data_IF_235824325127
#
_entry.id   IF_235824325127
#
_cell.length_a   1.000
_cell.length_b   1.000
_cell.length_c   1.000
_cell.angle_alpha   90.00
_cell.angle_beta   90.00
_cell.angle_gamma   90.00
#
_symmetry.space_group_name_H-M   'P 1'
#
loop_
_entity.id
_entity.type
_entity.pdbx_description
1 polymer ?
#
# COMPACT_ATOMS: atom_id res chain seq x y z
N UNK A 1 -12.05 4.28 1.50
CA UNK A 1 -11.19 5.37 2.11
C UNK A 1 -10.87 6.30 1.13
N UNK A 2 -9.58 6.53 0.71
CA UNK A 2 -8.84 7.45 -0.28
C UNK A 2 -9.78 8.56 -1.41
N UNK A 3 -10.22 7.26 -2.52
CA UNK A 3 -10.98 7.65 -3.48
C UNK A 3 -12.56 7.79 -3.27
N UNK A 4 -13.19 7.62 -1.82
CA UNK A 4 -13.79 8.24 -1.49
C UNK A 4 -14.02 9.38 -0.84
N UNK A 5 -12.60 10.34 0.24
CA UNK A 5 -12.80 11.20 0.27
C UNK A 5 -12.57 12.36 -1.15
N UNK A 6 -11.95 11.69 -2.04
CA UNK A 6 -11.58 12.64 -3.25
C UNK A 6 -12.78 12.58 -3.77
N UNK A 7 -14.15 11.76 -3.70
CA UNK A 7 -15.23 11.84 -4.55
C UNK A 7 -15.75 13.12 -3.56
N UNK A 8 -15.95 12.62 -2.43
CA UNK A 8 -16.59 14.07 -1.56
C UNK A 8 -16.47 15.01 -1.77
N UNK A 9 -14.87 15.85 -1.98
CA UNK A 9 -14.13 16.83 -2.01
C UNK A 9 -15.06 17.57 -3.97
N UNK A 10 -15.07 16.95 -4.52
CA UNK A 10 -15.02 17.24 -5.94
C UNK A 10 -16.99 17.21 -6.34
N UNK A 11 -17.28 16.37 -5.86
CA UNK A 11 -19.27 16.77 -5.72
C UNK A 11 -19.50 17.65 -4.78
N UNK A 12 -20.79 18.09 -5.54
CA UNK A 12 -21.67 19.37 -4.70
C UNK A 12 -22.84 18.68 -4.34
N UNK A 13 -23.43 17.56 -4.33
CA UNK A 13 -24.40 16.79 -4.56
C UNK A 13 -24.36 15.58 -3.57
N UNK A 14 -25.62 14.81 -2.68
CA UNK A 14 -25.45 13.79 -2.38
C UNK A 14 -24.88 12.78 -2.96
N UNK A 15 -24.16 11.92 -2.09
CA UNK A 15 -23.41 10.91 -2.53
C UNK A 15 -23.70 8.81 -2.13
N UNK A 16 -23.98 8.36 -3.22
CA UNK A 16 -24.37 7.07 -2.79
C UNK A 16 -23.64 6.37 -3.42
N UNK A 17 -23.36 5.55 -2.58
CA UNK A 17 -22.43 3.94 -3.15
C UNK A 17 -22.94 2.61 -2.79
N UNK A 18 -23.01 2.59 -4.24
CA UNK A 18 -23.60 0.98 -4.44
C UNK A 18 -22.27 0.06 -4.49
N UNK A 19 -22.76 -1.55 -3.32
CA UNK A 19 -21.91 -2.41 -3.51
C UNK A 19 -21.79 -3.49 -4.71
N UNK A 20 -21.34 -3.68 -5.35
CA UNK A 20 -21.11 -4.25 -6.52
C UNK A 20 -20.32 -5.95 -6.31
N UNK A 21 -19.45 -5.81 -7.13
CA UNK A 21 -18.52 -7.01 -7.07
C UNK A 21 -17.70 -7.22 -5.56
N UNK A 22 -17.02 -8.33 -5.11
CA UNK A 22 -16.20 -8.44 -4.34
C UNK A 22 -15.42 -9.73 -4.11
N UNK A 23 -15.01 -10.78 -4.29
CA UNK A 23 -14.91 -12.29 -4.41
C UNK A 23 -14.05 -12.46 -2.89
N UNK A 24 -13.54 -11.77 -2.51
CA UNK A 24 -13.00 -12.50 -1.51
C UNK A 24 -13.88 -11.23 0.22
N UNK A 25 -14.35 -11.67 1.00
CA UNK A 25 -15.14 -11.76 1.74
C UNK A 25 -14.41 -10.43 2.89
N UNK A 26 -13.05 -11.09 3.35
CA UNK A 26 -12.55 -10.48 4.07
C UNK A 26 -11.84 -9.15 3.22
N UNK A 27 -11.66 -9.26 2.12
CA UNK A 27 -11.22 -7.71 1.43
C UNK A 27 -12.07 -7.09 1.28
N UNK A 28 -12.80 -7.36 0.86
CA UNK A 28 -14.44 -6.73 0.86
C UNK A 28 -14.98 -6.00 1.84
N UNK A 29 -15.00 -6.78 3.14
CA UNK A 29 -15.24 -5.62 4.20
C UNK A 29 -14.72 -5.62 4.91
N UNK A 30 -13.03 -5.35 5.20
CA UNK A 30 -12.05 -3.86 4.95
C UNK A 30 -12.54 -2.91 4.17
N UNK A 31 -12.50 -3.24 3.14
CA UNK A 31 -13.05 -2.11 1.58
C UNK A 31 -13.98 -1.00 2.12
N UNK A 32 -15.61 -1.82 2.60
CA UNK A 32 -16.76 -1.85 2.94
C UNK A 32 -16.42 -0.70 4.51
N UNK A 33 -15.60 -1.33 5.54
CA UNK A 33 -15.58 -0.07 6.78
C UNK A 33 -14.61 0.95 6.32
N UNK A 34 -13.74 0.88 5.31
CA UNK A 34 -12.82 2.24 4.94
C UNK A 34 -13.52 3.41 4.02
N UNK A 35 -14.44 2.53 3.63
CA UNK A 35 -15.71 3.72 2.89
C UNK A 35 -16.73 4.43 3.79
N UNK A 36 -17.61 3.56 4.41
CA UNK A 36 -17.72 3.89 5.56
C UNK A 36 -17.52 5.03 6.81
N UNK A 37 -15.96 4.76 6.95
CA UNK A 37 -15.29 5.52 7.57
C UNK A 37 -15.11 7.12 6.79
N UNK A 38 -15.02 7.07 5.65
CA UNK A 38 -14.99 8.36 4.94
C UNK A 38 -16.13 8.62 4.92
N UNK A 39 -16.95 7.91 4.60
CA UNK A 39 -18.76 9.42 4.59
C UNK A 39 -18.96 9.51 5.91
N UNK A 40 -18.93 8.82 6.64
CA UNK A 40 -19.06 9.38 8.55
C UNK A 40 -18.22 10.26 9.12
N UNK A 41 -16.97 9.70 8.92
CA UNK A 41 -15.64 10.60 9.68
C UNK A 41 -15.18 11.73 8.81
N UNK A 42 -15.32 11.96 7.67
CA UNK A 42 -14.69 12.78 6.46
C UNK A 42 -13.22 11.64 5.87
N UNK A 43 -12.44 12.58 5.75
CA UNK A 43 -10.82 11.91 5.24
C UNK A 43 -10.29 11.21 6.43
N UNK A 44 -10.41 9.98 6.22
CA UNK A 44 -9.08 9.06 7.17
C UNK A 44 -7.78 9.91 7.21
N UNK A 45 -6.92 9.69 7.92
CA UNK A 45 -5.36 10.16 8.26
C UNK A 45 -4.73 10.03 6.39
N UNK A 46 -4.15 11.16 6.35
CA UNK A 46 -3.45 10.91 4.96
C UNK A 46 -2.65 9.45 4.93
N UNK A 47 -3.02 8.19 4.37
CA UNK A 47 -2.08 7.22 4.08
C UNK A 47 -1.55 7.71 3.44
N UNK A 48 0.15 7.51 3.65
CA UNK A 48 1.11 7.50 2.90
C UNK A 48 1.11 7.15 1.16
N UNK A 49 1.85 7.91 0.58
CA UNK A 49 1.87 7.77 -1.04
C UNK A 49 2.25 6.30 -1.31
N UNK A 50 1.03 5.40 -2.05
CA UNK A 50 1.30 4.12 -2.11
C UNK A 50 2.53 3.95 -2.35
N UNK A 51 3.11 2.78 -1.08
CA UNK A 51 4.97 2.56 -1.52
C UNK A 51 4.91 1.48 -2.42
N UNK A 52 3.69 1.34 -3.45
CA UNK A 52 3.93 0.24 -4.29
C UNK A 52 4.20 0.36 -6.34
N UNK A 53 5.01 -0.22 -6.75
CA UNK A 53 5.19 0.03 -8.19
C UNK A 53 3.68 0.34 -8.40
N UNK A 54 3.50 1.17 -9.52
CA UNK A 54 3.09 1.69 -10.98
C UNK A 54 2.89 0.05 -11.71
N UNK A 55 1.96 -0.64 -11.97
CA UNK A 55 2.50 -1.39 -13.39
C UNK A 55 2.90 -1.14 -14.31
N UNK A 56 3.42 -1.17 -15.25
CA UNK A 56 4.13 -0.98 -16.46
C UNK A 56 3.41 -0.55 -17.47
N UNK A 57 2.01 -1.44 -17.27
CA UNK A 57 0.95 -0.97 -18.21
C UNK A 57 0.47 0.18 -17.75
N UNK A 58 0.17 0.73 -16.68
CA UNK A 58 -0.29 2.17 -16.14
C UNK A 58 -0.21 3.03 -17.00
N UNK A 59 0.85 3.77 -17.71
CA UNK A 59 1.31 4.71 -18.00
C UNK A 59 0.89 4.49 -19.51
N UNK A 60 1.07 3.80 -20.37
CA UNK A 60 0.62 3.75 -21.80
C UNK A 60 -0.94 3.76 -21.72
N UNK A 61 -1.48 2.93 -20.86
CA UNK A 61 -2.93 2.99 -20.37
C UNK A 61 -3.55 4.28 -20.29
N UNK A 62 -3.24 5.13 -19.46
CA UNK A 62 -4.13 6.03 -18.91
C UNK A 62 -3.63 7.46 -19.95
N UNK A 63 -2.22 7.39 -20.13
CA UNK A 63 -1.89 8.44 -22.10
C UNK A 63 -2.47 7.89 -22.94
N UNK A 64 -2.89 7.05 -23.48
CA UNK A 64 -4.06 6.37 -24.05
C UNK A 64 -5.42 6.19 -24.46
N UNK A 65 -6.25 6.84 -22.87
CA UNK A 65 -7.31 7.27 -22.61
C UNK A 65 -7.46 8.99 -22.99
N UNK A 66 -6.57 9.54 -22.39
CA UNK A 66 -6.36 11.04 -21.81
C UNK A 66 -6.46 11.36 -23.37
N UNK A 67 -5.86 11.04 -24.54
CA UNK A 67 -5.42 11.38 -25.52
C UNK A 67 -7.09 11.50 -26.57
N UNK A 68 -7.57 10.30 -26.35
CA UNK A 68 -9.13 9.78 -26.68
C UNK A 68 -10.03 10.79 -26.06
N UNK A 69 -9.97 10.99 -25.26
CA UNK A 69 -10.87 11.94 -24.27
C UNK A 69 -10.66 13.34 -24.19
N UNK A 70 -9.03 13.91 -24.77
CA UNK A 70 -9.04 15.87 -25.03
C UNK A 70 -9.93 16.27 -25.47
N UNK A 71 -10.15 15.94 -26.78
CA UNK A 71 -11.55 16.53 -27.97
C UNK A 71 -12.86 16.67 -26.62
N UNK A 72 -13.18 15.66 -26.07
CA UNK A 72 -14.34 15.76 -25.93
C UNK A 72 -14.34 16.88 -24.00
N UNK A 73 -13.02 16.65 -23.36
CA UNK A 73 -12.86 17.34 -21.82
C UNK A 73 -12.38 18.28 -22.26
N UNK A 74 -12.83 20.26 -22.21
CA UNK A 74 -11.83 20.83 -22.25
C UNK A 74 -10.26 21.28 -21.26
N UNK A 75 -11.02 20.17 -20.12
CA UNK A 75 -9.80 20.34 -19.29
C UNK A 75 -8.79 19.71 -19.37
N UNK A 76 -9.30 18.67 -20.09
CA UNK A 76 -7.65 17.89 -20.27
C UNK A 76 -6.65 18.12 -21.34
N UNK A 77 -7.30 19.52 -22.09
CA UNK A 77 -6.41 20.06 -22.92
C UNK A 77 -5.37 20.89 -22.33
N UNK A 78 -6.20 22.05 -21.20
CA UNK A 78 -4.98 22.74 -20.50
C UNK A 78 -4.14 21.69 -19.51
N UNK A 79 -4.27 20.28 -19.09
CA UNK A 79 -3.56 19.83 -18.91
C UNK A 79 -2.37 18.89 -19.65
N UNK A 80 -2.51 19.07 -20.77
CA UNK A 80 -1.92 18.26 -21.65
C UNK A 80 -0.22 19.08 -21.77
N UNK A 81 -0.14 19.81 -20.75
CA UNK A 81 1.28 20.10 -20.51
C UNK A 81 1.50 18.92 -19.97
N UNK A 82 3.09 18.34 -20.53
CA UNK A 82 4.22 17.09 -20.12
C UNK A 82 4.57 17.07 -18.81
N UNK A 83 4.03 17.80 -17.98
CA UNK A 83 4.82 17.96 -16.67
C UNK A 83 3.82 17.45 -15.44
N UNK A 84 2.98 17.22 -14.91
CA UNK A 84 2.08 17.05 -14.46
C UNK A 84 1.97 15.82 -14.19
N UNK A 85 1.42 14.69 -15.44
CA UNK A 85 1.75 13.18 -15.23
C UNK A 85 2.53 12.83 -15.40
N UNK A 86 3.49 13.52 -16.12
CA UNK A 86 5.08 12.91 -16.55
C UNK A 86 5.65 12.87 -14.54
N UNK A 87 5.52 14.41 -14.11
CA UNK A 87 6.47 14.06 -12.76
C UNK A 87 5.51 13.31 -11.36
N UNK A 88 4.26 12.61 -11.87
CA UNK A 88 3.64 12.07 -11.09
C UNK A 88 3.97 10.85 -11.54
N UNK A 89 4.17 9.82 -12.49
CA UNK A 89 5.15 8.70 -13.02
C UNK A 89 6.42 8.48 -12.54
N UNK A 90 7.05 9.55 -12.55
CA UNK A 90 8.63 9.84 -11.91
C UNK A 90 8.38 9.72 -10.66
N UNK A 91 7.87 10.34 -9.71
CA UNK A 91 7.78 10.08 -8.43
C UNK A 91 7.19 8.93 -7.96
N UNK A 92 6.54 8.34 -8.44
CA UNK A 92 6.50 6.28 -8.76
C UNK A 92 7.11 5.60 -8.73
N UNK A 93 7.72 5.97 -9.63
CA UNK A 93 8.82 5.35 -9.80
C UNK A 93 10.22 5.53 -8.76
N UNK A 94 10.38 6.78 -8.32
CA UNK A 94 11.42 7.10 -7.37
C UNK A 94 11.01 6.09 -5.94
N UNK A 95 9.81 6.54 -5.70
CA UNK A 95 9.23 6.18 -4.25
C UNK A 95 9.87 4.78 -4.14
N UNK A 96 9.86 3.90 -5.68
CA UNK A 96 10.02 2.76 -5.04
C UNK A 96 12.09 2.00 -5.29
N UNK A 97 12.73 3.45 -6.20
CA UNK A 97 13.75 2.82 -5.74
C UNK A 97 14.52 3.53 -4.44
N UNK A 98 13.87 3.89 -4.15
CA UNK A 98 13.94 4.36 -1.85
C UNK A 98 13.50 3.16 -1.31
N UNK A 99 12.73 2.11 -2.22
CA UNK A 99 12.24 1.38 -1.43
C UNK A 99 13.42 0.01 -1.58
N UNK A 100 14.04 0.00 -2.50
CA UNK A 100 14.93 -1.23 -2.94
C UNK A 100 16.25 -0.71 -2.25
N UNK A 101 16.33 0.76 -2.06
CA UNK A 101 17.85 0.99 -1.39
C UNK A 101 18.01 0.78 -0.40
N UNK A 102 16.89 0.61 0.40
CA UNK A 102 16.49 0.23 2.16
C UNK A 102 16.80 -1.31 2.00
N UNK A 103 15.83 -2.03 1.56
CA UNK A 103 16.14 -3.58 1.46
C UNK A 103 17.87 -4.03 0.84
N UNK A 104 18.47 -3.69 0.18
CA UNK A 104 20.01 -3.81 0.14
C UNK A 104 20.89 -3.65 1.72
N UNK A 105 20.49 -2.66 1.95
CA UNK A 105 21.56 -2.16 3.00
C UNK A 105 21.38 -3.08 4.26
N UNK A 106 19.51 -3.81 4.34
CA UNK A 106 19.80 -4.32 5.62
C UNK A 106 20.38 -6.31 4.92
N UNK A 107 20.21 -6.48 3.93
CA UNK A 107 21.00 -7.95 3.42
C UNK A 107 22.40 -7.72 3.56
N UNK A 108 23.26 -6.62 3.49
CA UNK A 108 24.43 -6.51 4.12
C UNK A 108 24.64 -6.30 5.55
N UNK A 109 23.97 -6.11 6.75
CA UNK A 109 24.29 -5.85 7.65
C UNK A 109 24.11 -7.19 8.16
N UNK A 110 23.26 -8.11 7.73
CA UNK A 110 22.68 -9.91 7.86
C UNK A 110 24.05 -10.73 7.76
N UNK A 111 25.03 -10.47 6.32
CA UNK A 111 25.65 -11.02 6.29
C UNK A 111 27.42 -11.00 7.46
N UNK A 112 27.49 -9.39 7.43
CA UNK A 112 28.19 -9.18 8.29
C UNK A 112 28.13 -9.92 9.80
N UNK A 113 27.17 -10.19 10.59
CA UNK A 113 27.00 -10.68 11.44
C UNK A 113 27.05 -12.41 11.42
N UNK A 114 27.09 -12.97 10.15
CA UNK A 114 27.42 -13.99 10.46
C UNK A 114 28.82 -14.78 10.28
N UNK A 115 29.73 -13.69 10.30
CA UNK A 115 31.19 -14.17 10.10
C UNK A 115 32.36 -13.83 11.49
N UNK A 116 31.57 -14.08 12.42
CA UNK A 116 32.42 -13.15 14.67
C UNK A 116 31.90 -14.36 15.16
N UNK A 117 31.30 -15.68 14.53
CA UNK A 117 30.91 -16.60 15.48
C UNK A 117 31.51 -18.12 14.48
N UNK A 118 33.03 -18.34 14.30
CA UNK A 118 33.33 -19.84 14.27
C UNK A 118 34.43 -19.65 15.33
N UNK A 119 34.72 -20.04 16.44
CA UNK A 119 35.75 -20.13 17.72
C UNK A 119 34.87 -20.06 18.95
N UNK A 120 34.48 -21.10 19.13
CA UNK A 120 34.60 -21.91 20.46
C UNK A 120 33.85 -23.34 20.66
N UNK A 121 34.43 -24.26 20.23
CA UNK A 121 34.19 -25.94 20.81
C UNK A 121 33.83 -25.80 22.05
N UNK A 122 33.04 -26.27 22.74
CA UNK A 122 32.46 -26.56 23.83
C UNK A 122 31.73 -27.60 24.09
N UNK A 123 31.68 -29.15 24.41
CA UNK A 123 30.70 -29.69 24.59
C UNK A 123 29.83 -29.51 26.26
N UNK A 124 28.38 -29.87 26.24
CA UNK A 124 28.12 -30.92 27.33
C UNK A 124 26.94 -31.35 26.95
N UNK A 125 26.33 -32.54 26.83
CA UNK A 125 25.17 -33.49 27.16
C UNK A 125 23.60 -33.41 27.71
N UNK A 126 23.51 -34.21 27.02
CA UNK A 126 21.72 -34.75 27.41
C UNK A 126 21.28 -34.50 28.61
N UNK A 127 20.30 -33.83 29.21
CA UNK A 127 19.56 -34.61 29.93
C UNK A 127 17.66 -34.56 29.49
N UNK A 128 16.83 -35.33 30.09
CA UNK A 128 15.23 -35.17 29.84
C UNK A 128 14.88 -34.38 30.75
N UNK A 129 13.15 -34.25 29.91
CA UNK A 129 12.20 -33.58 31.29
C UNK A 129 10.96 -32.67 30.66
N UNK A 130 9.68 -33.79 30.61
CA UNK A 130 8.54 -32.83 31.44
C UNK A 130 7.99 -32.00 30.49
N UNK A 131 6.73 -32.19 29.66
CA UNK A 131 5.37 -32.38 29.76
C UNK A 131 4.82 -30.80 30.36
N UNK A 132 4.25 -30.39 29.68
CA UNK A 132 2.63 -29.21 30.11
C UNK A 132 3.02 -27.77 30.30
N UNK A 133 2.26 -27.15 29.48
CA UNK A 133 0.67 -27.28 29.49
C UNK A 133 0.12 -25.70 28.56
N UNK A 134 -0.66 -25.85 28.03
CA UNK A 134 -1.47 -24.42 27.44
C UNK A 134 -2.18 -23.87 28.32
N UNK A 135 -2.23 -22.73 28.04
CA UNK A 135 -3.59 -21.76 28.40
C UNK A 135 -3.38 -20.32 27.62
N UNK A 136 -3.91 -20.01 26.66
CA UNK A 136 -5.10 -19.05 26.34
C UNK A 136 -5.79 -18.38 27.11
N UNK A 137 -5.81 -17.17 27.51
CA UNK A 137 -6.56 -16.27 28.39
C UNK A 137 -6.96 -14.98 27.46
N UNK A 138 -8.07 -14.69 27.45
CA UNK A 138 -8.75 -13.69 27.07
C UNK A 138 -9.78 -13.19 28.18
N UNK A 139 -9.59 -12.15 28.64
CA UNK A 139 -10.79 -11.16 29.17
C UNK A 139 -9.80 -9.63 29.90
N UNK A 140 -10.29 -8.60 29.37
CA UNK A 140 -11.60 -7.91 29.46
C UNK A 140 -11.50 -7.45 30.22
N UNK A 141 -11.42 -6.03 29.61
CA UNK A 141 -12.52 -4.74 30.44
C UNK A 141 -12.55 -3.78 29.14
#
# INVERSE_FOLDING_TARGET
>A
GQLTTMLMEAVRCPLVLALEGGYNAPATSQCCASVLRALLHGADTPSPPPKMRLHRCCEPTIRAVLKVQEAYWPVLRQQAEPSRLAAYFKQAEEGVQASRASKRSRTDHRTSAAHSQEGLLGSASKQHGAVSGASCSCRGL
#
